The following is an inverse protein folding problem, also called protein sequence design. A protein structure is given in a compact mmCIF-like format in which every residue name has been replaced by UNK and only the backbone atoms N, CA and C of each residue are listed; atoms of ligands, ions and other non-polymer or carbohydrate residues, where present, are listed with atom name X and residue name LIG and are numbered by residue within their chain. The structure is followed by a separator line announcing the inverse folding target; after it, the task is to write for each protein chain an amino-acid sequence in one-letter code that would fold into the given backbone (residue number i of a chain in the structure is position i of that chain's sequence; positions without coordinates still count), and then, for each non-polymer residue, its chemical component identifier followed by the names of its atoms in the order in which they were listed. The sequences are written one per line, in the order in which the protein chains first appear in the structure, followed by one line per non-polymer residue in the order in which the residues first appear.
data_IF_869035332798
#
_entry.id   IF_869035332798
#
_cell.length_a   1.000
_cell.length_b   1.000
_cell.length_c   1.000
_cell.angle_alpha   90.00
_cell.angle_beta   90.00
_cell.angle_gamma   90.00
#
_symmetry.space_group_name_H-M   'P 1'
#
loop_
_entity.id
_entity.type
_entity.pdbx_description
1 polymer ?
#
# COMPACT_ATOMS: atom_id res chain seq x y z
N UNK A 1 -21.27 -24.79 -41.27
CA UNK A 1 -20.25 -25.71 -41.04
C UNK A 1 -18.66 -25.34 -41.69
N UNK A 2 -17.87 -24.99 -41.05
CA UNK A 2 -16.06 -25.07 -41.34
C UNK A 2 -15.66 -25.42 -40.31
N UNK A 3 -14.89 -26.42 -40.04
CA UNK A 3 -13.61 -26.21 -39.21
C UNK A 3 -12.45 -26.15 -39.73
N UNK A 4 -11.54 -25.15 -39.21
CA UNK A 4 -10.22 -25.29 -39.37
C UNK A 4 -9.25 -24.57 -38.21
N UNK A 5 -9.11 -26.11 -37.24
CA UNK A 5 -8.05 -25.62 -36.99
C UNK A 5 -6.26 -25.58 -37.45
N UNK A 6 -5.17 -25.50 -36.80
CA UNK A 6 -3.74 -25.56 -36.98
C UNK A 6 -3.57 -24.49 -36.75
N UNK A 7 -2.23 -23.40 -36.43
CA UNK A 7 -1.64 -23.93 -35.94
C UNK A 7 -0.79 -23.25 -34.36
N UNK A 8 -0.07 -24.38 -33.76
CA UNK A 8 0.63 -24.06 -32.78
C UNK A 8 1.99 -23.69 -33.13
N UNK A 9 2.92 -22.93 -31.88
CA UNK A 9 3.98 -22.02 -32.30
C UNK A 9 4.13 -21.14 -32.94
N UNK A 10 4.64 -19.89 -32.88
CA UNK A 10 5.89 -19.82 -32.15
C UNK A 10 6.67 -19.23 -30.80
N UNK A 11 7.41 -19.53 -30.07
CA UNK A 11 7.85 -18.71 -29.02
C UNK A 11 9.20 -17.69 -29.91
N UNK A 12 9.01 -16.26 -29.95
CA UNK A 12 9.84 -15.76 -30.39
C UNK A 12 10.71 -14.52 -29.33
N UNK A 13 11.52 -14.39 -28.74
CA UNK A 13 11.84 -13.44 -27.69
C UNK A 13 12.31 -12.20 -28.92
N UNK A 14 12.37 -11.01 -28.27
CA UNK A 14 12.85 -9.68 -28.99
C UNK A 14 12.60 -8.75 -27.50
N UNK A 15 13.78 -8.60 -26.77
CA UNK A 15 14.23 -8.13 -26.12
C UNK A 15 15.17 -6.53 -27.22
N UNK A 16 14.05 -5.05 -26.19
CA UNK A 16 15.17 -3.91 -26.49
C UNK A 16 14.48 -3.42 -27.98
N UNK A 17 14.86 -2.05 -28.45
CA UNK A 17 15.12 -1.10 -27.10
C UNK A 17 14.12 0.32 -27.45
N UNK A 18 14.05 1.22 -26.47
CA UNK A 18 14.13 2.76 -26.33
C UNK A 18 13.24 3.54 -27.21
N UNK A 19 12.35 4.90 -26.68
CA UNK A 19 12.13 5.62 -25.83
C UNK A 19 11.76 6.83 -26.34
N UNK A 20 10.88 7.20 -25.56
CA UNK A 20 10.75 9.00 -25.27
C UNK A 20 8.92 9.12 -24.92
N UNK A 21 8.84 9.77 -24.03
CA UNK A 21 7.95 11.25 -23.68
C UNK A 21 8.17 11.40 -22.04
N UNK A 22 8.96 12.32 -22.27
CA UNK A 22 9.93 12.80 -21.04
C UNK A 22 8.71 13.16 -20.28
N UNK A 23 9.22 13.26 -18.90
CA UNK A 23 8.41 13.56 -17.69
C UNK A 23 9.02 13.52 -16.09
N UNK A 24 10.21 14.12 -15.89
CA UNK A 24 10.44 13.88 -14.74
C UNK A 24 11.16 12.17 -14.33
N UNK A 25 12.81 12.29 -14.73
CA UNK A 25 13.43 11.22 -14.23
C UNK A 25 13.87 11.13 -12.64
N UNK A 26 13.16 10.30 -11.65
CA UNK A 26 13.55 10.25 -10.72
C UNK A 26 14.47 9.00 -10.21
N UNK A 27 15.53 8.42 -10.35
CA UNK A 27 16.08 7.25 -10.47
C UNK A 27 15.84 6.11 -9.85
N UNK A 28 14.95 5.38 -10.21
CA UNK A 28 14.13 4.05 -9.95
C UNK A 28 15.22 2.94 -9.46
N UNK A 29 16.61 3.50 -10.07
CA UNK A 29 17.88 2.63 -9.66
C UNK A 29 18.88 2.71 -8.81
N UNK A 30 18.56 2.91 -7.75
CA UNK A 30 19.93 2.74 -6.22
C UNK A 30 19.15 2.64 -5.14
N UNK A 31 18.57 0.89 -4.79
CA UNK A 31 18.16 0.52 -3.99
C UNK A 31 17.47 -0.79 -3.95
N UNK A 32 17.78 -1.72 -4.56
CA UNK A 32 17.53 -3.71 -4.37
C UNK A 32 17.86 -3.42 -2.74
N UNK A 33 17.64 -2.82 -1.89
CA UNK A 33 18.24 -3.94 -0.96
C UNK A 33 16.94 -4.90 -0.43
N UNK A 34 17.11 -6.00 -0.64
CA UNK A 34 16.91 -7.29 -0.63
C UNK A 34 15.71 -7.17 0.12
N UNK A 35 14.27 -6.63 -0.54
CA UNK A 35 13.11 -6.73 -0.72
C UNK A 35 12.69 -8.24 -0.23
N UNK A 36 12.91 -8.49 1.28
CA UNK A 36 12.81 -9.88 1.65
C UNK A 36 10.97 -9.96 0.85
N UNK A 37 11.30 -11.38 0.66
CA UNK A 37 10.03 -11.79 -0.68
C UNK A 37 8.68 -11.64 0.80
N UNK A 38 7.60 -10.17 0.49
CA UNK A 38 6.42 -10.53 1.41
C UNK A 38 6.21 -11.90 1.59
N UNK A 39 5.27 -12.14 2.69
CA UNK A 39 4.72 -12.96 2.66
C UNK A 39 2.86 -13.34 2.19
N UNK A 40 2.62 -11.71 2.43
CA UNK A 40 1.35 -11.50 2.23
C UNK A 40 1.07 -10.37 1.62
N UNK A 41 1.83 -9.43 1.96
CA UNK A 41 1.83 -7.91 0.82
C UNK A 41 2.52 -8.45 -0.40
N UNK A 42 1.21 -7.86 -1.75
CA UNK A 42 1.70 -7.57 -3.09
C UNK A 42 2.19 -6.59 -3.44
N UNK A 43 2.72 -6.19 -4.64
CA UNK A 43 4.00 -5.18 -5.34
C UNK A 43 2.71 -3.46 -5.31
N UNK A 44 1.88 -4.42 -5.96
CA UNK A 44 0.26 -2.79 -5.46
C UNK A 44 0.20 -2.67 -4.28
N UNK A 45 0.29 -3.23 -3.04
CA UNK A 45 0.01 -3.04 -2.30
C UNK A 45 0.77 -2.32 -1.64
N UNK A 46 2.22 -2.40 -1.71
CA UNK A 46 3.21 -1.70 -1.85
C UNK A 46 2.93 -0.11 -2.03
N UNK A 47 2.65 -0.38 -2.91
CA UNK A 47 2.27 1.05 -3.55
C UNK A 47 0.99 2.08 -2.92
N UNK A 48 -0.16 1.36 -2.65
CA UNK A 48 -1.23 1.40 -1.90
C UNK A 48 -0.94 2.64 -0.18
N UNK A 49 0.37 1.51 0.09
CA UNK A 49 0.35 1.50 1.71
C UNK A 49 1.60 3.02 1.72
N UNK A 50 2.71 3.06 0.43
CA UNK A 50 3.06 4.63 0.63
C UNK A 50 1.94 5.82 -0.11
N UNK A 51 1.05 5.47 -0.91
CA UNK A 51 0.37 6.56 -0.73
C UNK A 51 -0.36 7.09 0.41
N UNK A 52 -1.10 6.42 1.07
CA UNK A 52 -1.75 6.20 2.22
C UNK A 52 -0.75 6.33 3.72
N UNK A 53 0.13 6.55 3.75
CA UNK A 53 0.80 6.74 4.91
C UNK A 53 0.80 8.16 5.06
N UNK A 54 1.53 9.23 4.18
CA UNK A 54 1.36 10.54 4.32
C UNK A 54 0.19 11.27 4.49
N UNK A 55 -1.20 10.18 4.13
CA UNK A 55 -3.03 10.74 4.31
C UNK A 55 -3.34 9.92 5.86
N UNK A 56 -2.70 9.39 6.05
CA UNK A 56 -2.86 8.76 7.61
C UNK A 56 -2.07 9.08 9.10
N UNK A 57 -0.94 9.26 8.74
CA UNK A 57 0.38 9.55 9.51
C UNK A 57 0.98 11.28 9.03
N UNK A 58 0.37 12.24 9.30
CA UNK A 58 0.65 13.00 8.12
C UNK A 58 1.88 14.14 9.02
N UNK A 59 1.73 13.57 10.13
CA UNK A 59 2.58 14.05 11.25
C UNK A 59 4.58 14.06 10.49
N UNK A 60 4.58 12.78 9.98
CA UNK A 60 5.77 12.27 9.81
C UNK A 60 6.16 12.35 8.42
N UNK A 61 7.38 12.44 8.11
CA UNK A 61 7.57 12.53 6.79
C UNK A 61 8.16 10.90 6.61
N UNK A 62 7.87 10.27 5.26
CA UNK A 62 7.92 8.64 4.95
C UNK A 62 9.29 8.76 3.65
N UNK A 63 10.38 8.71 4.28
CA UNK A 63 11.30 8.14 3.53
C UNK A 63 10.90 6.84 2.68
N UNK A 64 11.77 6.86 1.86
CA UNK A 64 11.73 5.25 1.25
C UNK A 64 12.01 3.94 2.07
N UNK A 65 12.84 4.52 2.95
CA UNK A 65 13.69 3.45 3.77
C UNK A 65 12.93 3.25 5.23
N UNK A 66 12.23 3.84 5.49
CA UNK A 66 10.58 4.07 7.04
C UNK A 66 9.81 3.14 6.18
N UNK A 67 8.85 3.67 4.70
CA UNK A 67 8.31 3.17 4.32
C UNK A 67 8.52 1.70 3.83
N UNK A 68 9.42 1.58 3.74
CA UNK A 68 9.54 -0.04 3.01
C UNK A 68 10.09 -0.88 4.84
N UNK A 69 10.34 -0.19 5.38
CA UNK A 69 10.32 -0.97 7.14
C UNK A 69 8.75 -1.16 7.83
N UNK A 70 7.92 -0.49 7.77
CA UNK A 70 6.51 -0.03 7.58
C UNK A 70 5.83 -1.36 6.77
N UNK A 71 6.26 -1.20 5.53
CA UNK A 71 5.71 -2.46 4.72
C UNK A 71 6.10 -3.79 5.16
N UNK A 72 7.37 -4.19 6.09
CA UNK A 72 7.63 -5.41 6.49
C UNK A 72 7.20 -5.47 7.71
N UNK A 73 6.49 -4.60 8.93
CA UNK A 73 6.18 -5.02 9.65
C UNK A 73 5.07 -5.17 9.54
N UNK A 74 4.26 -4.23 8.95
CA UNK A 74 2.74 -4.78 8.63
C UNK A 74 2.71 -6.01 7.99
N UNK A 75 3.71 -6.64 6.62
CA UNK A 75 3.35 -8.32 6.67
C UNK A 75 3.63 -8.54 7.45
N UNK A 76 4.53 -8.64 8.27
CA UNK A 76 5.04 -9.49 9.51
C UNK A 76 3.56 -9.73 10.52
N UNK A 77 3.25 -8.29 10.80
CA UNK A 77 1.93 -8.25 11.63
C UNK A 77 0.53 -9.09 11.08
N UNK A 78 0.24 -8.96 10.04
CA UNK A 78 -0.54 -9.87 9.23
C UNK A 78 0.08 -10.83 9.17
N UNK A 79 1.30 -11.26 9.54
CA UNK A 79 1.01 -12.82 8.88
C UNK A 79 1.05 -13.99 10.25
N UNK A 80 1.26 -13.10 11.23
CA UNK A 80 0.63 -13.84 12.53
C UNK A 80 -0.94 -13.91 12.86
N UNK A 81 -1.87 -13.57 11.96
CA UNK A 81 -3.20 -13.46 12.06
C UNK A 81 -3.79 -14.85 11.67
N UNK A 82 -5.18 -14.73 11.86
CA UNK A 82 -5.91 -16.10 11.43
C UNK A 82 -5.80 -15.94 9.99
N UNK A 83 -6.31 -16.88 9.37
CA UNK A 83 -6.88 -17.19 7.47
C UNK A 83 -7.57 -16.21 7.64
N UNK A 84 -8.66 -16.17 8.17
CA UNK A 84 -10.02 -15.39 8.10
C UNK A 84 -9.66 -14.09 7.99
N UNK A 85 -9.16 -13.75 9.24
CA UNK A 85 -8.65 -12.23 9.28
C UNK A 85 -7.57 -11.64 8.45
N UNK A 86 -7.09 -12.96 7.71
CA UNK A 86 -5.89 -12.64 6.26
C UNK A 86 -6.66 -12.50 5.09
N UNK A 87 -7.56 -13.03 4.76
CA UNK A 87 -8.89 -12.99 3.90
C UNK A 87 -9.46 -11.73 3.92
N UNK A 88 -10.12 -11.22 4.90
CA UNK A 88 -10.87 -9.79 4.83
C UNK A 88 -9.62 -9.13 4.92
N UNK A 89 -8.72 -8.67 5.38
CA UNK A 89 -7.74 -7.83 5.39
C UNK A 89 -7.44 -7.95 3.65
N UNK A 90 -6.97 -8.94 2.40
CA UNK A 90 -6.77 -9.11 1.09
C UNK A 90 -8.18 -8.30 0.43
N UNK A 91 -9.34 -8.96 0.87
CA UNK A 91 -10.65 -8.24 -0.12
C UNK A 91 -10.48 -6.52 0.38
N UNK A 92 -10.12 -6.16 1.30
CA UNK A 92 -10.32 -5.12 1.79
C UNK A 92 -9.27 -4.05 0.65
N UNK A 93 -7.83 -4.42 0.45
CA UNK A 93 -7.11 -4.13 -0.03
C UNK A 93 -6.99 -4.75 -1.85
N UNK A 94 -7.90 -5.05 -2.21
CA UNK A 94 -8.45 -5.43 -3.18
C UNK A 94 -9.37 -4.55 -3.76
N UNK A 95 -10.04 -4.25 -2.80
CA UNK A 95 -11.30 -2.95 -2.74
C UNK A 95 -10.48 -1.39 -3.49
N UNK A 96 -9.44 -1.15 -2.57
CA UNK A 96 -8.42 0.03 -3.33
C UNK A 96 -8.25 -0.03 -4.61
N UNK A 97 -8.17 -1.50 -5.12
CA UNK A 97 -7.03 -1.42 -6.49
C UNK A 97 -8.19 -1.56 -7.57
N UNK A 98 -9.77 -1.99 -6.85
CA UNK A 98 -10.53 -1.22 -8.52
C UNK A 98 -10.62 -0.05 -8.81
N UNK A 99 -10.52 -0.06 -10.02
CA UNK A 99 -10.46 1.28 -10.49
C UNK A 99 -11.30 2.12 -10.74
N UNK A 100 -13.12 1.70 -10.38
CA UNK A 100 -14.62 2.06 -10.08
C UNK A 100 -14.81 2.92 -8.80
N UNK A 101 -13.79 2.14 -7.72
CA UNK A 101 -13.87 2.30 -6.56
C UNK A 101 -13.38 3.60 -6.64
N UNK A 102 -11.74 3.54 -6.49
CA UNK A 102 -10.79 4.96 -6.99
C UNK A 102 -11.63 5.95 -7.56
N UNK A 103 -12.01 5.74 -9.16
CA UNK A 103 -12.71 6.92 -9.57
C UNK A 103 -14.31 7.43 -9.17
N UNK A 104 -14.97 6.94 -8.21
CA UNK A 104 -16.19 7.03 -7.42
C UNK A 104 -15.29 8.19 -6.17
N UNK A 105 -14.33 7.93 -6.03
CA UNK A 105 -13.58 8.60 -5.02
C UNK A 105 -12.58 10.18 -5.65
N UNK A 106 -12.88 10.00 -6.86
CA UNK A 106 -12.05 10.79 -7.30
C UNK A 106 -10.67 10.70 -8.14
N UNK A 107 -10.01 9.19 -7.84
CA UNK A 107 -8.76 9.14 -8.19
C UNK A 107 -8.71 8.24 -8.93
N UNK A 108 -8.28 8.62 -10.39
CA UNK A 108 -7.75 8.37 -11.47
C UNK A 108 -6.58 6.99 -11.22
N UNK A 109 -5.77 6.59 -10.64
CA UNK A 109 -4.62 5.54 -10.56
C UNK A 109 -3.88 5.82 -8.62
N UNK A 110 -3.57 4.38 -8.35
CA UNK A 110 -2.97 4.59 -6.74
C UNK A 110 -0.84 5.39 -7.06
N UNK A 111 -0.27 5.03 -8.26
CA UNK A 111 0.73 5.05 -8.33
C UNK A 111 0.58 6.89 -8.24
N UNK A 112 0.15 7.79 -8.81
CA UNK A 112 -0.41 8.96 -8.93
C UNK A 112 -0.60 10.21 -8.26
N UNK A 113 -1.55 9.53 -7.23
CA UNK A 113 -2.31 9.82 -6.46
C UNK A 113 -1.35 10.77 -5.48
N UNK A 114 -1.80 12.17 -5.24
CA UNK A 114 -1.19 12.92 -4.04
C UNK A 114 -1.86 12.43 -2.60
N UNK A 115 -0.99 12.80 -1.74
CA UNK A 115 -0.85 12.51 -0.18
C UNK A 115 -2.39 13.26 0.38
N UNK A 116 -2.44 14.57 -0.58
CA UNK A 116 -3.90 15.28 -0.20
C UNK A 116 -4.83 14.66 -0.86
N UNK A 117 -5.10 13.89 -2.06
CA UNK A 117 -6.15 13.67 -2.97
C UNK A 117 -6.43 12.20 -1.94
N UNK A 118 -4.89 11.42 -1.37
CA UNK A 118 -5.29 10.25 -0.61
C UNK A 118 -6.32 10.85 0.58
N UNK A 119 -6.01 12.00 1.21
CA UNK A 119 -6.68 12.04 2.54
C UNK A 119 -8.40 12.35 2.56
N UNK A 120 -8.50 13.22 1.05
CA UNK A 120 -10.03 13.60 0.44
C UNK A 120 -10.36 11.81 -0.03
N UNK A 121 -10.23 10.70 -0.72
CA UNK A 121 -10.33 9.67 -0.68
C UNK A 121 -10.31 9.19 0.34
N UNK A 122 -9.95 8.55 1.68
CA UNK A 122 -10.24 8.53 2.70
C UNK A 122 -11.37 9.66 3.84
N UNK A 123 -11.29 10.49 3.81
CA UNK A 123 -12.61 11.46 4.14
C UNK A 123 -13.80 11.36 3.51
N UNK A 124 -13.89 10.86 2.35
CA UNK A 124 -14.88 10.77 1.16
C UNK A 124 -15.81 8.88 1.72
N UNK A 125 -14.52 8.32 2.22
CA UNK A 125 -15.16 6.80 2.91
C UNK A 125 -15.71 6.76 3.91
N UNK A 126 -15.09 7.28 4.54
CA UNK A 126 -15.68 7.66 6.64
C UNK A 126 -16.74 8.43 5.92
N UNK A 127 -17.14 9.19 5.60
CA UNK A 127 -18.31 10.30 5.38
C UNK A 127 -19.80 9.68 4.44
N UNK A 128 -18.94 8.08 3.82
CA UNK A 128 -20.35 7.65 2.99
C UNK A 128 -21.40 7.09 3.60
N UNK A 129 -22.41 7.01 2.91
CA UNK A 129 -23.54 6.35 3.47
C UNK A 129 -23.13 4.96 3.71
N UNK A 130 -22.30 4.51 3.01
CA UNK A 130 -22.39 3.23 2.73
C UNK A 130 -21.88 2.51 4.09
N UNK A 131 -22.04 1.62 5.18
CA UNK A 131 -21.48 1.47 6.03
C UNK A 131 -20.30 0.59 6.04
N UNK A 132 -20.28 -0.25 4.81
CA UNK A 132 -19.03 -1.27 4.55
C UNK A 132 -17.84 -0.02 4.55
N UNK A 133 -17.88 1.02 3.90
CA UNK A 133 -16.51 2.09 3.29
C UNK A 133 -16.66 2.88 4.70
N UNK A 134 -17.24 2.99 5.61
CA UNK A 134 -16.77 3.61 6.65
C UNK A 134 -15.78 2.39 7.38
N UNK A 135 -16.50 1.21 7.66
CA UNK A 135 -15.47 0.12 7.80
C UNK A 135 -14.26 0.22 7.79
N UNK A 136 -14.85 -0.60 6.09
CA UNK A 136 -13.07 -0.34 5.34
C UNK A 136 -12.19 1.29 5.33
N UNK A 137 -12.55 2.56 5.82
CA UNK A 137 -11.44 3.10 6.37
C UNK A 137 -11.05 2.76 7.68
N UNK A 138 -11.95 2.75 8.44
CA UNK A 138 -12.00 2.54 9.76
C UNK A 138 -10.45 1.21 10.22
N UNK A 139 -10.65 0.49 9.54
CA UNK A 139 -10.25 -0.88 9.80
C UNK A 139 -8.67 -0.50 9.17
N UNK A 140 -8.88 -0.05 7.51
CA UNK A 140 -7.45 0.63 7.25
C UNK A 140 -6.58 1.42 8.19
N UNK A 141 -7.28 2.42 9.24
CA UNK A 141 -6.50 3.35 9.81
C UNK A 141 -5.98 2.54 10.98
N UNK A 142 -6.97 1.52 11.90
CA UNK A 142 -6.48 1.15 12.66
C UNK A 142 -5.58 -0.14 12.79
N UNK A 143 -5.30 -0.82 11.14
CA UNK A 143 -3.80 -1.77 11.12
C UNK A 143 -2.77 -1.04 10.80
N UNK A 144 -2.62 -0.05 10.31
CA UNK A 144 -1.52 1.03 9.64
C UNK A 144 -1.10 1.76 11.02
N UNK A 145 -1.73 2.66 11.56
CA UNK A 145 -1.34 3.33 13.11
C UNK A 145 -1.38 2.26 14.15
N UNK A 146 -2.13 0.41 13.90
CA UNK A 146 -1.47 -0.31 14.86
C UNK A 146 -0.42 -0.89 15.19
N UNK A 147 0.20 -0.76 13.58
CA UNK A 147 1.45 -1.59 13.13
C UNK A 147 2.28 -0.70 13.70
N UNK A 148 2.22 1.19 13.35
CA UNK A 148 3.03 2.02 13.74
C UNK A 148 3.15 2.21 14.95
N UNK A 149 2.29 1.96 15.94
CA UNK A 149 2.33 2.78 17.34
C UNK A 149 2.85 1.43 18.12
N UNK A 150 2.49 0.03 17.45
CA UNK A 150 3.56 -1.34 18.55
C UNK A 150 4.59 -1.59 17.69
N UNK A 151 5.57 -0.74 17.01
CA UNK A 151 7.21 -0.47 16.81
C UNK A 151 7.37 0.11 17.73
N UNK A 152 8.50 -0.52 18.62
CA UNK A 152 9.14 0.39 19.58
C UNK A 152 10.07 1.39 19.35
N UNK A 153 10.32 1.31 18.16
CA UNK A 153 11.57 2.19 17.74
C UNK A 153 10.52 3.76 17.15
N UNK A 154 9.27 3.11 16.92
CA UNK A 154 8.83 5.04 16.88
C UNK A 154 8.70 5.13 18.21
N UNK A 155 8.54 4.92 19.52
CA UNK A 155 8.10 5.74 20.67
C UNK A 155 9.58 6.55 21.18
N UNK A 156 10.19 6.49 20.85
CA UNK A 156 11.16 7.32 20.84
C UNK A 156 11.30 8.15 20.18
N UNK A 157 10.50 8.58 18.91
CA UNK A 157 10.30 9.98 17.92
C UNK A 157 8.94 10.74 18.58
N UNK A 158 7.91 9.76 19.31
CA UNK A 158 7.22 10.07 20.45
C UNK A 158 7.65 10.75 21.93
N UNK A 159 8.79 11.00 21.79
CA UNK A 159 9.13 11.61 23.37
C UNK A 159 8.56 11.74 24.38
N UNK A 160 8.02 10.63 24.94
CA UNK A 160 7.40 10.15 25.97
C UNK A 160 8.63 9.97 26.93
N UNK A 161 8.99 10.69 27.96
CA UNK A 161 10.08 10.12 29.07
C UNK A 161 9.88 9.17 29.16
N UNK A 162 10.90 8.30 29.83
CA UNK A 162 10.54 6.97 30.20
C UNK A 162 9.81 7.51 31.27
N UNK A 163 8.81 6.71 32.17
CA UNK A 163 8.47 6.72 33.55
C UNK A 163 9.75 6.91 34.30
N UNK A 164 9.98 8.06 35.12
CA UNK A 164 10.80 8.06 36.13
C UNK A 164 10.82 6.50 36.79
N UNK A 165 12.19 6.34 36.76
CA UNK A 165 12.45 5.03 37.82
C UNK A 165 12.19 5.38 39.18
N UNK A 166 11.30 4.68 39.68
CA UNK A 166 10.85 4.46 41.23
C UNK A 166 12.57 3.94 41.83
N UNK A 167 12.86 5.14 42.56
CA UNK A 167 14.21 4.72 43.45
C UNK A 167 13.51 4.25 44.71
#
# INVERSE_FOLDING_TARGET
MQRRTFFKASIALSVGLIAWRQGVLVPASQQSQKISEFSFLEKRDVVLITALLPALLPFKKWPLEDTALMCQDLDRTISFMTKSTKSEIRQLFDLFHLKPFLWWHGARSLDQISAVDMSKLITSMTSSRLSDFKMAAAALNEIICGVYYANPQTDRELSYAPPLELV
#
